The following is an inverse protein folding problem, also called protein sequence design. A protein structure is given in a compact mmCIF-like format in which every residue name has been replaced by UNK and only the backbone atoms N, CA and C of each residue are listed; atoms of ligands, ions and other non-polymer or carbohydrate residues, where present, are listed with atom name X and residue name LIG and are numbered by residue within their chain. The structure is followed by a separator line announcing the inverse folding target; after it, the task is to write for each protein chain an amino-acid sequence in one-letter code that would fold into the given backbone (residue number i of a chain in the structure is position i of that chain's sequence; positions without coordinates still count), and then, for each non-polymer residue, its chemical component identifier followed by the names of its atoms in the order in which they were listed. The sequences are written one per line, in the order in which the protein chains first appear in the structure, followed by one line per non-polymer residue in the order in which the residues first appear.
data_IF_585331742000
#
_entry.id   IF_585331742000
#
_cell.length_a   1.000
_cell.length_b   1.000
_cell.length_c   1.000
_cell.angle_alpha   90.00
_cell.angle_beta   90.00
_cell.angle_gamma   90.00
#
_symmetry.space_group_name_H-M   'P 1'
#
loop_
_entity.id
_entity.type
_entity.pdbx_description
1 polymer ?
#
# COMPACT_ATOMS: atom_id res chain seq x y z
N UNK A 1 -13.11 15.92 0.39
CA UNK A 1 -12.87 15.04 1.20
C UNK A 1 -12.95 13.69 0.81
N UNK A 2 -12.17 12.50 0.25
CA UNK A 2 -12.40 11.66 0.13
C UNK A 2 -10.83 10.68 0.03
N UNK A 3 -11.43 9.72 1.70
CA UNK A 3 -10.51 8.91 1.97
C UNK A 3 -10.92 7.35 1.85
N UNK A 4 -9.74 6.17 1.17
CA UNK A 4 -10.10 4.99 0.92
C UNK A 4 -10.36 4.59 2.35
N UNK A 5 -11.69 3.43 2.42
CA UNK A 5 -11.95 2.82 3.52
C UNK A 5 -10.59 1.76 3.76
N UNK A 6 -10.10 1.80 4.88
CA UNK A 6 -8.73 0.63 4.91
C UNK A 6 -9.36 -0.89 5.38
N UNK A 7 -10.26 -0.94 5.44
CA UNK A 7 -11.34 -2.34 5.81
C UNK A 7 -11.95 -3.10 4.80
N UNK A 8 -12.24 -2.23 3.71
CA UNK A 8 -12.62 -3.41 2.76
C UNK A 8 -11.99 -4.22 1.85
N UNK A 9 -10.58 -4.11 1.50
CA UNK A 9 -9.31 -5.07 1.02
C UNK A 9 -9.25 -5.72 2.51
N UNK A 10 -9.24 -7.53 1.95
CA UNK A 10 -9.03 -8.55 3.10
C UNK A 10 -7.18 -7.90 3.66
N UNK A 11 -7.06 -8.58 4.21
CA UNK A 11 -5.52 -8.26 5.14
C UNK A 11 -4.37 -9.13 3.79
N UNK A 12 -3.35 -9.01 3.80
CA UNK A 12 -2.18 -9.18 3.14
C UNK A 12 -1.85 -10.44 2.92
N UNK A 13 -1.94 -11.54 2.49
CA UNK A 13 -1.73 -12.94 2.17
C UNK A 13 -0.18 -12.55 2.13
N UNK A 14 0.50 -13.99 3.10
CA UNK A 14 2.26 -13.80 3.24
C UNK A 14 3.08 -13.62 2.06
N UNK A 15 2.66 -14.31 0.88
CA UNK A 15 3.26 -13.92 -0.51
C UNK A 15 3.44 -12.55 -1.00
N UNK A 16 2.20 -11.92 -0.77
CA UNK A 16 1.92 -9.95 -0.93
C UNK A 16 2.86 -9.17 0.25
N UNK A 17 2.57 -10.05 1.29
CA UNK A 17 3.60 -9.42 2.13
C UNK A 17 5.36 -9.11 1.80
N UNK A 18 5.72 -10.64 1.46
CA UNK A 18 6.93 -10.27 0.91
C UNK A 18 7.15 -9.89 -0.35
N UNK A 19 6.56 -9.33 -1.39
CA UNK A 19 6.41 -9.00 -2.55
C UNK A 19 6.35 -7.19 -2.11
N UNK A 20 5.74 -6.84 -1.72
CA UNK A 20 5.45 -5.55 -1.06
C UNK A 20 6.68 -4.64 0.13
N UNK A 21 7.02 -6.02 0.36
CA UNK A 21 8.04 -5.65 1.57
C UNK A 21 9.49 -5.57 0.56
N UNK A 22 10.03 -6.16 -0.58
CA UNK A 22 10.79 -6.51 -1.82
C UNK A 22 10.82 -4.99 -2.36
N UNK A 23 9.64 -4.17 -3.10
CA UNK A 23 9.31 -3.26 -3.65
C UNK A 23 10.51 -1.87 -2.63
N UNK A 24 9.34 -1.85 -1.15
CA UNK A 24 9.46 -0.77 -0.45
C UNK A 24 11.29 -1.09 0.07
N UNK A 25 11.96 -2.51 0.04
CA UNK A 25 13.60 -2.30 0.56
C UNK A 25 14.18 -2.31 -0.74
N UNK A 26 13.35 -2.14 -2.06
CA UNK A 26 15.05 -1.33 -3.25
C UNK A 26 14.51 0.07 -3.57
N UNK A 27 13.37 0.70 -2.75
CA UNK A 27 13.22 2.01 -3.01
C UNK A 27 13.63 2.21 -1.50
N UNK A 28 14.02 1.85 -0.54
CA UNK A 28 14.86 2.34 0.67
C UNK A 28 13.83 2.73 1.96
N UNK A 29 12.83 2.30 1.12
CA UNK A 29 11.05 2.78 2.76
C UNK A 29 10.88 1.94 3.96
N UNK A 30 11.91 0.86 3.32
CA UNK A 30 12.16 -0.23 4.68
C UNK A 30 12.64 0.17 6.19
N UNK A 31 12.24 0.70 7.37
CA UNK A 31 13.07 0.36 8.65
C UNK A 31 14.02 -0.89 9.02
N UNK A 32 15.00 -0.55 9.93
CA UNK A 32 15.63 -1.94 10.27
C UNK A 32 14.29 -2.27 11.72
N UNK A 33 13.30 -1.75 12.02
CA UNK A 33 12.56 -2.06 13.35
C UNK A 33 11.09 -2.22 12.42
N UNK A 34 10.79 -2.12 11.33
CA UNK A 34 9.94 -2.85 10.35
C UNK A 34 10.19 -2.87 8.96
N UNK A 35 10.93 -4.34 8.78
CA UNK A 35 11.22 -4.98 6.75
C UNK A 35 10.30 -5.82 6.65
N UNK A 36 9.33 -5.62 7.61
CA UNK A 36 7.77 -5.84 6.50
C UNK A 36 6.83 -4.92 6.15
N UNK A 37 5.93 -4.66 5.52
CA UNK A 37 4.97 -4.22 5.01
C UNK A 37 4.00 -5.05 5.44
N UNK A 38 2.99 -5.48 6.50
CA UNK A 38 2.26 -6.43 6.73
C UNK A 38 0.36 -5.37 6.68
N UNK A 39 0.40 -4.27 6.26
CA UNK A 39 -0.83 -3.39 5.93
C UNK A 39 -0.81 -3.17 4.54
N UNK A 40 -1.93 -3.14 3.96
CA UNK A 40 -1.65 -2.94 2.24
C UNK A 40 -1.48 -1.27 2.14
N UNK A 41 -1.26 -0.91 1.13
CA UNK A 41 -0.24 0.48 1.43
C UNK A 41 -1.69 0.97 0.38
N UNK A 42 -2.39 2.15 1.35
CA UNK A 42 -3.58 2.65 0.99
C UNK A 42 -3.17 4.12 0.48
N UNK A 43 -3.51 4.45 -0.66
CA UNK A 43 -2.93 6.11 -1.47
C UNK A 43 -4.60 6.56 -0.54
N UNK A 44 -3.90 7.81 -0.27
CA UNK A 44 -4.78 8.87 -0.38
C UNK A 44 -5.73 9.56 -1.71
N UNK A 45 -7.17 9.00 -1.62
CA UNK A 45 -7.54 9.66 -3.02
C UNK A 45 -7.86 10.94 -3.03
N UNK A 46 -7.14 11.92 -3.73
CA UNK A 46 -7.86 13.40 -4.11
C UNK A 46 -8.33 13.59 -4.74
N UNK A 47 -9.50 14.67 -4.86
CA UNK A 47 -10.83 14.70 -5.13
C UNK A 47 -10.63 14.99 -6.74
N UNK A 48 -9.24 15.23 -7.36
CA UNK A 48 -8.64 15.71 -8.67
C UNK A 48 -8.15 14.39 -9.24
N UNK A 49 -7.85 13.44 -8.51
CA UNK A 49 -7.49 12.37 -9.09
C UNK A 49 -8.37 11.68 -10.38
N UNK A 50 -8.01 11.00 -11.60
CA UNK A 50 -8.12 10.73 -12.53
C UNK A 50 -8.80 9.35 -12.59
N UNK A 51 -10.14 9.06 -13.02
CA UNK A 51 -10.63 7.60 -13.56
C UNK A 51 -9.50 6.80 -13.67
N UNK A 52 -8.31 7.09 -14.12
CA UNK A 52 -7.02 6.22 -14.29
C UNK A 52 -6.54 5.94 -13.46
N UNK A 53 -6.28 6.76 -12.12
CA UNK A 53 -5.04 7.17 -11.58
C UNK A 53 -5.65 6.68 -9.90
N UNK A 54 -7.00 5.75 -10.07
CA UNK A 54 -7.69 5.25 -9.05
C UNK A 54 -7.78 3.73 -9.32
N UNK A 55 -7.69 3.35 -10.45
CA UNK A 55 -7.48 1.78 -11.01
C UNK A 55 -5.51 1.28 -10.52
N UNK A 56 -5.15 1.92 -10.91
CA UNK A 56 -3.75 1.67 -10.39
C UNK A 56 -3.31 1.50 -9.57
#
# INVERSE_FOLDING_TARGET
MSKALHSILPPLTFEEILEVSQIYSVVGKLTKQQPLITQRPFRQIHHTASKISIVG
#
